data_IF_567546879241
#
_entry.id   IF_567546879241
#
_cell.length_a   1.000
_cell.length_b   1.000
_cell.length_c   1.000
_cell.angle_alpha   90.00
_cell.angle_beta   90.00
_cell.angle_gamma   90.00
#
_symmetry.space_group_name_H-M   'P 1'
#
loop_
_entity.id
_entity.type
_entity.pdbx_description
1 polymer ?
#
# COMPACT_ATOMS: atom_id res chain seq x y z
N UNK A 1 -1.63 4.23 -28.16
CA UNK A 1 -0.51 4.83 -27.51
C UNK A 1 1.17 4.56 -28.07
N UNK A 2 1.90 5.18 -28.15
CA UNK A 2 3.13 5.10 -28.73
C UNK A 2 3.96 4.14 -27.56
N UNK A 3 4.69 3.03 -28.47
CA UNK A 3 5.41 1.96 -28.07
C UNK A 3 6.34 2.28 -27.11
N UNK A 4 6.96 3.53 -27.15
CA UNK A 4 7.82 4.02 -26.19
C UNK A 4 7.79 4.14 -25.33
N UNK A 5 6.71 4.71 -24.73
CA UNK A 5 5.89 5.05 -23.40
C UNK A 5 5.68 3.68 -22.84
N UNK A 6 5.37 2.44 -23.28
CA UNK A 6 4.99 1.17 -23.11
C UNK A 6 6.27 0.47 -22.26
N UNK A 7 7.66 0.69 -23.38
CA UNK A 7 8.43 0.29 -22.34
C UNK A 7 9.02 0.96 -21.51
N UNK A 8 8.71 2.12 -21.21
CA UNK A 8 9.20 3.08 -20.11
C UNK A 8 8.10 2.39 -18.61
N UNK A 9 7.15 2.53 -19.21
CA UNK A 9 6.17 1.77 -17.58
C UNK A 9 6.32 0.46 -17.44
N UNK A 10 6.67 -0.45 -18.43
CA UNK A 10 7.38 -1.78 -17.96
C UNK A 10 8.49 -2.06 -17.20
N UNK A 11 9.68 -1.40 -17.41
CA UNK A 11 10.72 -1.15 -16.72
C UNK A 11 10.14 -0.19 -15.55
N UNK A 12 9.45 0.57 -15.48
CA UNK A 12 9.17 0.96 -14.49
C UNK A 12 8.22 0.48 -13.48
N UNK A 13 7.53 -0.82 -13.68
CA UNK A 13 6.83 -1.88 -12.91
C UNK A 13 7.71 -2.83 -12.70
N UNK A 14 8.86 -3.02 -13.51
CA UNK A 14 9.60 -4.15 -13.36
C UNK A 14 10.49 -3.77 -12.00
N UNK A 15 11.29 -2.30 -12.02
CA UNK A 15 12.08 -2.18 -11.06
C UNK A 15 11.57 -2.13 -9.61
N UNK A 16 10.01 -1.33 -9.73
CA UNK A 16 9.59 -1.38 -8.61
C UNK A 16 8.26 -1.95 -8.75
N UNK A 17 8.15 -3.18 -8.35
CA UNK A 17 7.09 -4.36 -8.33
C UNK A 17 6.05 -3.73 -7.26
N UNK A 18 6.04 -2.84 -6.47
CA UNK A 18 5.17 -2.61 -5.24
C UNK A 18 5.40 -0.52 -5.66
N UNK A 19 5.68 -0.28 -6.54
CA UNK A 19 5.90 1.23 -6.35
C UNK A 19 5.18 1.85 -6.23
N UNK A 20 3.77 1.90 -6.32
CA UNK A 20 2.76 2.93 -6.14
C UNK A 20 2.28 2.57 -5.11
N UNK A 21 1.88 1.00 -4.38
CA UNK A 21 1.75 0.74 -3.38
C UNK A 21 2.15 0.74 -2.32
N UNK A 22 3.27 0.58 -2.47
CA UNK A 22 4.35 0.90 -1.25
C UNK A 22 4.57 2.50 -0.71
N UNK A 23 4.59 2.87 -1.85
CA UNK A 23 4.20 4.85 -1.21
C UNK A 23 3.09 5.37 -0.95
N UNK A 24 1.83 4.20 -1.02
CA UNK A 24 0.73 4.88 -0.30
C UNK A 24 0.47 4.23 0.89
N UNK A 25 1.25 3.01 1.31
CA UNK A 25 1.30 2.64 2.39
C UNK A 25 1.70 3.01 3.28
N UNK A 26 3.30 3.63 3.21
CA UNK A 26 4.28 4.29 4.12
C UNK A 26 3.72 5.53 3.99
N UNK A 27 3.20 6.38 3.24
CA UNK A 27 2.21 7.55 3.36
C UNK A 27 0.73 7.45 4.40
N UNK A 28 0.39 6.33 4.37
CA UNK A 28 -0.69 5.62 5.26
C UNK A 28 -0.13 5.48 6.90
N UNK A 29 1.12 4.62 7.06
CA UNK A 29 1.91 4.63 8.15
C UNK A 29 2.42 5.82 8.92
N UNK A 30 3.00 6.52 8.06
CA UNK A 30 3.29 8.47 8.51
C UNK A 30 2.04 8.96 8.79
N UNK A 31 0.84 8.82 8.02
CA UNK A 31 -0.31 9.75 8.35
C UNK A 31 -0.84 9.16 9.71
N UNK A 32 -0.79 7.68 9.71
CA UNK A 32 -1.47 7.13 11.36
C UNK A 32 -0.39 7.50 12.41
N UNK A 33 0.66 7.54 12.26
CA UNK A 33 1.67 8.05 13.12
C UNK A 33 1.12 9.34 13.89
N UNK A 34 1.15 10.12 12.43
CA UNK A 34 0.89 11.88 13.26
C UNK A 34 -0.32 12.29 13.86
N UNK A 35 -1.50 11.27 13.37
CA UNK A 35 -2.63 11.01 14.21
C UNK A 35 -2.58 10.75 15.69
N UNK A 36 -2.13 9.89 15.41
CA UNK A 36 -1.49 8.80 17.20
C UNK A 36 -0.99 10.05 18.24
N UNK A 37 -0.12 10.94 17.45
CA UNK A 37 0.71 11.79 17.95
C UNK A 37 -0.12 13.00 18.61
N UNK A 38 -0.89 13.58 17.58
CA UNK A 38 -1.78 14.70 17.44
C UNK A 38 -3.15 14.46 18.11
N UNK A 39 -3.30 13.39 18.74
CA UNK A 39 -4.61 13.33 18.75
C UNK A 39 -4.96 13.52 20.02
N UNK A 40 -6.41 14.03 20.62
CA UNK A 40 -6.76 14.15 21.53
C UNK A 40 -7.20 13.02 22.35
N UNK A 41 -6.89 13.27 23.62
CA UNK A 41 -6.70 12.41 24.70
C UNK A 41 -8.72 11.45 24.76
N UNK A 42 -9.35 12.49 24.44
CA UNK A 42 -10.62 12.35 24.64
C UNK A 42 -11.55 11.53 23.12
N UNK A 43 -10.57 11.71 22.13
CA UNK A 43 -11.09 11.51 20.51
C UNK A 43 -10.70 9.83 20.51
N UNK A 44 -11.47 9.57 19.75
CA UNK A 44 -10.72 7.95 19.34
C UNK A 44 -9.84 7.94 18.50
N UNK A 45 -9.61 6.18 19.50
CA UNK A 45 -8.07 6.02 18.41
C UNK A 45 -8.20 5.84 16.69
N UNK A 46 -7.24 6.50 16.05
CA UNK A 46 -7.32 6.57 14.70
C UNK A 46 -6.73 4.77 14.71
N UNK A 47 -7.10 4.47 13.53
CA UNK A 47 -7.35 2.96 12.73
C UNK A 47 -6.30 3.10 11.76
N UNK A 48 -5.37 2.27 11.36
CA UNK A 48 -4.50 2.50 9.93
C UNK A 48 -5.42 2.06 8.98
N UNK A 49 -6.57 1.70 9.00
CA UNK A 49 -7.34 0.67 7.94
C UNK A 49 -8.55 2.85 7.16
N UNK A 50 -8.08 3.70 8.31
CA UNK A 50 -8.71 4.87 7.98
C UNK A 50 -7.70 5.92 7.30
N UNK A 51 -6.52 5.25 6.74
CA UNK A 51 -5.89 6.18 5.66
C UNK A 51 -5.93 4.81 4.84
N UNK A 52 -6.36 4.15 4.63
CA UNK A 52 -6.20 3.18 3.40
C UNK A 52 -7.68 2.92 3.04
N UNK A 53 -8.28 3.56 2.76
CA UNK A 53 -9.80 3.55 2.10
C UNK A 53 -9.61 2.16 1.23
N UNK A 54 -8.74 1.90 -0.04
CA UNK A 54 -9.26 0.76 -0.68
C UNK A 54 -9.00 -0.42 0.25
N UNK A 55 -8.57 -0.64 1.13
CA UNK A 55 -8.57 -1.96 2.23
C UNK A 55 -9.81 -2.06 2.81
N UNK A 56 -10.38 -1.18 3.03
CA UNK A 56 -11.70 -0.84 4.28
C UNK A 56 -12.80 -1.66 3.23
N UNK A 57 -12.96 -2.17 2.44
CA UNK A 57 -13.88 -2.96 1.63
C UNK A 57 -13.66 -4.23 1.35
N UNK A 58 -12.57 -4.70 1.13
CA UNK A 58 -11.53 -5.97 1.06
C UNK A 58 -11.85 -7.12 2.28
N UNK A 59 -13.34 -7.15 2.58
CA UNK A 59 -13.28 -8.13 3.42
C UNK A 59 -13.97 -9.98 2.65
N UNK A 60 -13.60 -10.02 1.33
CA UNK A 60 -13.81 -11.17 0.53
C UNK A 60 -13.01 -11.42 -0.60
N UNK A 61 -11.97 -11.54 -0.69
CA UNK A 61 -10.71 -12.01 -1.84
C UNK A 61 -9.79 -13.06 -1.27
N UNK A 62 -9.99 -13.88 -0.45
CA UNK A 62 -8.70 -15.02 -0.54
C UNK A 62 -8.05 -15.53 -1.07
N UNK A 63 -8.07 -14.30 -2.23
CA UNK A 63 -6.71 -14.83 -3.33
C UNK A 63 -5.48 -14.11 -2.74
N UNK A 64 -4.94 -15.69 -2.14
CA UNK A 64 -3.29 -15.67 -1.52
C UNK A 64 -2.41 -15.20 -2.85
N UNK A 65 -1.90 -13.70 -2.87
CA UNK A 65 -1.27 -13.25 -3.26
C UNK A 65 -0.11 -13.87 -4.22
N UNK A 66 0.39 -14.96 -3.38
CA UNK A 66 1.48 -15.80 -4.19
C UNK A 66 3.06 -14.88 -3.18
N UNK A 67 2.43 -13.90 -2.18
CA UNK A 67 4.10 -13.48 -2.24
C UNK A 67 4.73 -13.68 -1.25
N UNK A 68 3.80 -14.81 -0.39
CA UNK A 68 4.82 -15.83 0.75
C UNK A 68 5.58 -17.03 0.45
N UNK A 69 4.99 -17.47 -0.80
CA UNK A 69 5.70 -18.32 -1.69
C UNK A 69 7.49 -17.71 -2.43
N UNK A 70 7.01 -16.63 -3.10
CA UNK A 70 8.53 -15.70 -3.89
C UNK A 70 9.00 -14.90 -2.42
N UNK A 71 9.20 -15.51 -1.49
CA UNK A 71 9.63 -14.84 -0.04
C UNK A 71 10.52 -15.86 0.38
N UNK A 72 9.65 -17.20 0.34
CA UNK A 72 10.32 -18.55 0.68
C UNK A 72 11.43 -19.09 -0.35
N UNK A 73 11.24 -18.63 -1.54
CA UNK A 73 12.50 -18.75 -2.38
C UNK A 73 13.97 -17.85 -2.41
N UNK A 74 13.93 -17.03 -1.47
CA UNK A 74 14.74 -15.99 -1.11
C UNK A 74 16.65 -16.44 -0.31
#
# INVERSE_FOLDING_TARGET
>A
MPERHYQEYQRFYQEQPFGLWREDYRTAQISHILAMINRDPKSEVPKFSDYMPFFSGQTESTDDDGVADYLAKR
#
